data_IF_231275183575
#
_entry.id   IF_231275183575
#
_cell.length_a   1.000
_cell.length_b   1.000
_cell.length_c   1.000
_cell.angle_alpha   90.00
_cell.angle_beta   90.00
_cell.angle_gamma   90.00
#
_symmetry.space_group_name_H-M   'P 1'
#
loop_
_entity.id
_entity.type
_entity.pdbx_description
1 polymer ?
#
# COMPACT_ATOMS: atom_id res chain seq x y z
N UNK A 1 17.20 47.54 -12.82
CA UNK A 1 17.05 46.62 -13.43
C UNK A 1 17.13 47.19 -15.09
N UNK A 2 18.12 46.20 -16.24
CA UNK A 2 18.15 47.78 -17.59
C UNK A 2 18.51 45.99 -18.16
N UNK A 3 17.29 45.59 -18.78
CA UNK A 3 17.41 44.75 -20.00
C UNK A 3 16.89 45.37 -20.82
N UNK A 4 17.16 45.89 -22.59
CA UNK A 4 17.48 45.65 -23.51
C UNK A 4 18.60 44.91 -24.50
N UNK A 5 18.06 43.53 -25.14
CA UNK A 5 18.91 44.01 -26.92
C UNK A 5 17.78 42.61 -27.29
N UNK A 6 17.26 42.78 -28.43
CA UNK A 6 16.91 42.66 -29.74
C UNK A 6 17.86 42.61 -30.29
N UNK A 7 18.48 40.92 -30.71
CA UNK A 7 19.02 40.39 -32.40
C UNK A 7 18.13 39.39 -33.22
N UNK A 8 17.17 40.39 -34.04
CA UNK A 8 17.35 39.44 -35.23
C UNK A 8 17.97 38.79 -36.25
N UNK A 9 18.12 37.77 -36.89
CA UNK A 9 18.64 37.79 -38.02
C UNK A 9 18.34 36.80 -38.72
N UNK A 10 17.41 36.55 -39.57
CA UNK A 10 17.33 35.90 -41.04
C UNK A 10 18.90 35.51 -41.83
N UNK A 11 18.37 34.20 -41.71
CA UNK A 11 18.97 34.14 -43.17
C UNK A 11 18.88 32.29 -43.77
N UNK A 12 17.98 32.68 -44.79
CA UNK A 12 17.46 31.06 -45.44
C UNK A 12 18.40 30.51 -46.08
N UNK A 13 19.08 29.44 -46.45
CA UNK A 13 19.58 28.87 -47.36
C UNK A 13 18.32 27.67 -47.44
N UNK A 14 18.24 27.34 -48.77
CA UNK A 14 17.36 26.01 -49.31
C UNK A 14 18.44 25.51 -50.05
N UNK A 15 19.06 24.40 -50.09
CA UNK A 15 19.78 23.41 -51.08
C UNK A 15 19.37 21.81 -50.74
N UNK A 16 18.69 21.14 -52.02
CA UNK A 16 19.33 20.09 -52.00
C UNK A 16 18.87 18.65 -51.57
N UNK A 17 17.95 17.81 -52.24
CA UNK A 17 17.50 16.27 -51.46
C UNK A 17 18.66 15.71 -51.79
N UNK A 18 18.86 14.59 -50.65
CA UNK A 18 18.98 12.80 -50.91
C UNK A 18 18.26 12.48 -49.96
N UNK A 19 17.45 11.23 -50.32
CA UNK A 19 16.59 11.19 -49.49
C UNK A 19 17.48 9.85 -49.09
N UNK A 20 18.75 9.60 -48.41
CA UNK A 20 19.26 8.39 -47.97
C UNK A 20 17.70 7.58 -47.04
N UNK A 21 17.20 6.96 -47.93
CA UNK A 21 16.54 5.76 -47.28
C UNK A 21 17.20 5.09 -46.89
N UNK A 22 17.73 5.31 -45.38
CA UNK A 22 18.41 4.95 -44.38
C UNK A 22 16.87 3.82 -43.75
N UNK A 23 17.79 2.48 -43.85
CA UNK A 23 16.86 1.52 -43.02
C UNK A 23 17.19 1.04 -41.36
N UNK A 24 16.93 2.77 -41.08
CA UNK A 24 16.83 2.16 -39.37
C UNK A 24 16.29 1.75 -39.21
N UNK A 25 16.33 0.30 -39.12
CA UNK A 25 15.23 -0.34 -38.42
C UNK A 25 15.50 0.48 -36.90
N UNK A 26 14.51 0.43 -36.46
CA UNK A 26 14.05 1.26 -34.83
C UNK A 26 14.52 0.38 -33.96
N UNK A 27 15.42 0.50 -33.31
CA UNK A 27 16.04 -0.07 -32.20
C UNK A 27 14.31 -0.61 -31.55
N UNK A 28 14.29 -1.67 -31.01
CA UNK A 28 13.32 -1.68 -29.61
C UNK A 28 13.37 -1.09 -29.22
N UNK A 29 11.56 -0.06 -28.88
CA UNK A 29 11.81 1.13 -27.74
C UNK A 29 11.92 0.24 -26.45
N UNK A 30 12.77 0.46 -25.23
CA UNK A 30 12.75 -0.13 -24.07
C UNK A 30 11.31 -0.48 -23.87
N UNK A 31 11.22 -1.60 -23.48
CA UNK A 31 9.85 -1.93 -22.32
C UNK A 31 9.35 -1.03 -21.13
N UNK A 32 8.83 -0.17 -21.46
CA UNK A 32 8.28 0.50 -20.10
C UNK A 32 7.71 -0.41 -19.59
N UNK A 33 8.29 -0.51 -18.66
CA UNK A 33 7.31 -1.45 -17.50
C UNK A 33 6.49 -0.51 -16.51
N UNK A 34 5.46 -0.84 -17.10
CA UNK A 34 4.10 -0.55 -16.79
C UNK A 34 4.30 -1.00 -15.36
N UNK A 35 3.70 0.40 -13.94
CA UNK A 35 3.45 -0.54 -12.86
C UNK A 35 3.10 -1.71 -12.79
N UNK A 36 3.53 -2.61 -12.12
CA UNK A 36 2.70 -3.65 -12.03
C UNK A 36 1.71 -3.44 -11.09
N UNK A 37 0.51 -3.47 -10.95
CA UNK A 37 -0.29 -3.27 -10.36
C UNK A 37 -0.71 -4.85 -9.02
N UNK A 38 0.75 -4.51 -8.23
CA UNK A 38 0.67 -5.68 -7.43
C UNK A 38 -0.59 -5.90 -6.94
N UNK A 39 -1.35 -6.54 -6.76
CA UNK A 39 -2.24 -7.39 -6.74
C UNK A 39 -2.32 -7.14 -4.75
N UNK A 40 -3.39 -6.90 -4.67
CA UNK A 40 -2.73 -6.37 -2.66
C UNK A 40 -3.80 -7.43 -2.13
N UNK A 41 -3.19 -8.48 -1.14
CA UNK A 41 -3.25 -9.44 -0.50
C UNK A 41 -4.49 -8.82 0.96
N UNK A 42 -5.74 -9.35 1.36
CA UNK A 42 -6.21 -9.10 2.22
C UNK A 42 -6.82 -10.39 3.06
N UNK A 43 -6.47 -10.46 4.13
CA UNK A 43 -6.66 -11.50 5.22
C UNK A 43 -8.41 -11.26 5.46
N UNK A 44 -9.19 -11.67 5.02
CA UNK A 44 -10.58 -11.49 5.38
C UNK A 44 -11.15 -11.77 6.96
N UNK A 45 -10.23 -12.36 7.62
CA UNK A 45 -10.62 -12.74 8.94
C UNK A 45 -9.60 -13.04 9.64
N UNK A 46 -9.71 -11.70 10.87
CA UNK A 46 -8.82 -12.12 12.20
C UNK A 46 -9.71 -11.54 12.90
N UNK A 47 -8.93 -12.16 14.83
CA UNK A 47 -9.92 -11.41 15.32
C UNK A 47 -8.84 -10.71 16.26
N UNK A 48 -9.17 -9.81 17.26
CA UNK A 48 -7.98 -9.04 18.08
C UNK A 48 -8.98 -8.81 19.57
N UNK A 49 -8.38 -9.05 20.20
CA UNK A 49 -8.62 -9.29 21.72
C UNK A 49 -7.72 -9.14 23.16
N UNK A 50 -7.66 -8.64 24.05
CA UNK A 50 -7.07 -8.15 25.72
C UNK A 50 -7.55 -9.42 26.54
N UNK A 51 -6.63 -9.91 26.71
CA UNK A 51 -6.79 -11.10 28.73
C UNK A 51 -6.32 -9.95 29.50
N UNK A 52 -5.86 -8.66 29.04
CA UNK A 52 -5.58 -8.10 30.25
C UNK A 52 -6.70 -6.87 30.65
N UNK A 53 -7.38 -6.43 29.98
CA UNK A 53 -8.36 -5.86 29.69
C UNK A 53 -9.13 -5.92 31.17
N UNK A 54 -9.79 -4.95 32.37
CA UNK A 54 -10.48 -4.98 33.85
C UNK A 54 -11.91 -5.90 32.93
N UNK A 55 -12.24 -5.73 31.76
CA UNK A 55 -13.81 -6.55 31.07
C UNK A 55 -13.87 -7.59 31.19
N UNK A 56 -12.20 -8.37 30.83
CA UNK A 56 -11.79 -9.66 30.59
C UNK A 56 -12.09 -10.06 28.83
N UNK A 57 -12.17 -11.35 28.88
CA UNK A 57 -12.64 -11.96 27.66
C UNK A 57 -13.44 -12.87 27.61
N UNK A 58 -14.51 -13.36 27.04
CA UNK A 58 -15.33 -14.59 27.10
C UNK A 58 -14.87 -15.60 26.69
N UNK A 59 -13.71 -15.59 25.36
CA UNK A 59 -13.24 -16.84 24.84
C UNK A 59 -11.62 -15.89 24.44
N UNK A 60 -10.60 -16.85 24.46
CA UNK A 60 -10.32 -17.97 24.96
C UNK A 60 -10.49 -18.26 26.51
N UNK A 61 -10.66 -19.46 26.79
CA UNK A 61 -10.71 -20.18 28.40
C UNK A 61 -8.74 -19.64 29.01
N UNK A 62 -9.26 -19.08 30.07
CA UNK A 62 -7.86 -19.10 30.65
C UNK A 62 -7.05 -20.20 31.18
N UNK A 63 -7.13 -21.29 30.53
CA UNK A 63 -6.83 -22.70 30.80
C UNK A 63 -5.85 -23.11 29.41
N UNK A 64 -6.24 -22.45 28.29
CA UNK A 64 -5.86 -22.00 26.84
C UNK A 64 -4.13 -21.96 26.94
N UNK A 65 -3.26 -22.41 26.75
CA UNK A 65 -1.79 -21.99 27.10
C UNK A 65 -1.33 -21.20 25.76
N UNK A 66 -2.01 -21.47 24.56
CA UNK A 66 -1.30 -21.12 23.72
C UNK A 66 -2.72 -19.16 23.14
N UNK A 67 -3.70 -19.75 23.06
CA UNK A 67 -4.40 -18.15 22.73
C UNK A 67 -4.84 -17.25 24.14
N UNK A 68 -4.43 -18.10 25.63
CA UNK A 68 -5.01 -17.18 26.34
C UNK A 68 -3.94 -15.94 26.81
N UNK A 69 -3.70 -15.03 25.82
CA UNK A 69 -2.88 -14.01 25.84
C UNK A 69 -3.71 -12.47 24.97
N UNK A 70 -3.01 -11.38 24.89
CA UNK A 70 -3.05 -10.49 23.91
C UNK A 70 -3.03 -10.73 22.59
N UNK A 71 -4.30 -10.87 21.78
CA UNK A 71 -3.60 -10.42 20.86
C UNK A 71 -4.48 -8.89 20.04
N UNK A 72 -3.43 -8.28 19.82
CA UNK A 72 -3.28 -6.64 19.30
C UNK A 72 -2.32 -6.80 18.14
N UNK A 73 -2.79 -5.21 17.74
CA UNK A 73 -2.29 -4.89 15.95
C UNK A 73 -0.94 -5.30 15.77
N UNK A 74 -0.26 -5.11 16.79
CA UNK A 74 1.34 -5.39 16.44
C UNK A 74 1.24 -6.62 15.99
N UNK A 75 0.54 -7.74 17.12
CA UNK A 75 1.13 -9.09 16.36
C UNK A 75 0.55 -9.19 14.77
N UNK A 76 -0.39 -8.69 14.54
CA UNK A 76 -0.89 -8.78 13.07
C UNK A 76 -0.07 -7.94 11.95
N UNK A 77 0.37 -6.57 12.50
CA UNK A 77 1.33 -6.23 11.17
C UNK A 77 2.35 -6.61 11.65
N UNK A 78 3.55 -7.74 12.76
CA UNK A 78 4.27 -8.09 12.19
C UNK A 78 4.13 -9.54 10.79
N UNK A 79 2.78 -10.14 11.01
CA UNK A 79 2.45 -11.30 10.39
C UNK A 79 2.43 -10.83 9.14
N UNK A 80 1.77 -9.72 8.93
CA UNK A 80 1.39 -8.89 7.34
C UNK A 80 2.57 -8.83 7.15
N UNK A 81 3.50 -8.35 7.02
CA UNK A 81 4.95 -7.35 6.85
C UNK A 81 5.52 -8.46 6.56
N UNK A 82 5.53 -9.72 6.84
CA UNK A 82 6.32 -10.85 6.69
C UNK A 82 5.72 -11.80 5.16
N UNK A 83 4.14 -11.15 5.30
CA UNK A 83 3.52 -12.31 4.49
C UNK A 83 3.68 -11.68 3.27
N UNK A 84 3.42 -10.28 3.46
CA UNK A 84 2.97 -9.41 1.88
C UNK A 84 1.35 -8.74 2.10
N UNK A 85 0.65 -9.09 3.18
CA UNK A 85 -0.69 -8.65 3.50
C UNK A 85 -0.73 -6.90 3.75
N UNK A 86 -1.35 -6.89 2.23
CA UNK A 86 -1.78 -5.45 2.69
C UNK A 86 -2.27 -4.91 3.61
N UNK A 87 -4.30 -5.47 4.18
CA UNK A 87 -4.52 -5.06 4.97
C UNK A 87 -5.90 -6.44 4.99
N UNK A 88 -6.58 -5.94 6.09
CA UNK A 88 -7.29 -6.90 7.05
C UNK A 88 -8.66 -6.55 7.74
N UNK A 89 -9.68 -7.64 7.81
CA UNK A 89 -10.84 -7.94 8.34
C UNK A 89 -10.93 -8.43 9.52
N UNK A 90 -11.27 -7.36 10.77
CA UNK A 90 -11.54 -7.61 11.87
C UNK A 90 -12.97 -7.80 11.90
N UNK A 91 -13.09 -9.67 12.37
CA UNK A 91 -14.18 -10.20 12.69
C UNK A 91 -14.35 -10.02 14.78
N UNK A 92 -15.08 -9.54 14.89
CA UNK A 92 -15.57 -9.06 16.46
C UNK A 92 -14.81 -10.85 17.05
N UNK A 93 -14.79 -10.73 18.23
CA UNK A 93 -14.13 -12.03 18.72
C UNK A 93 -15.47 -12.18 20.23
N UNK A 94 -15.83 -11.17 20.58
CA UNK A 94 -17.13 -11.12 21.73
C UNK A 94 -18.58 -11.23 21.13
N UNK A 95 -19.40 -11.55 22.06
CA UNK A 95 -20.78 -11.28 21.77
C UNK A 95 -21.16 -9.52 22.29
N UNK A 96 -20.22 -8.84 22.88
CA UNK A 96 -20.54 -7.56 23.37
C UNK A 96 -20.48 -6.64 22.25
N UNK A 97 -21.39 -5.71 22.58
CA UNK A 97 -21.13 -4.33 21.50
C UNK A 97 -20.31 -3.75 21.92
N UNK A 98 -19.90 -3.37 23.44
CA UNK A 98 -18.88 -2.47 23.52
C UNK A 98 -17.21 -2.86 23.52
N UNK A 99 -16.64 -4.15 23.13
CA UNK A 99 -15.90 -4.58 22.19
C UNK A 99 -15.77 -4.47 20.65
N UNK A 100 -17.02 -4.20 19.87
CA UNK A 100 -16.48 -3.63 18.81
C UNK A 100 -16.50 -2.16 18.52
N UNK A 101 -17.12 -1.18 19.82
CA UNK A 101 -16.26 -0.22 19.91
C UNK A 101 -14.89 0.32 20.33
N UNK A 102 -14.35 -0.67 20.86
CA UNK A 102 -12.74 -0.76 22.02
C UNK A 102 -12.24 -0.70 20.69
N UNK A 103 -12.49 -1.94 19.81
CA UNK A 103 -11.96 -2.33 18.68
C UNK A 103 -11.79 -1.33 17.49
N UNK A 104 -12.39 -0.29 17.28
CA UNK A 104 -12.71 0.41 16.57
C UNK A 104 -12.12 1.68 16.61
N UNK A 105 -12.02 1.99 18.04
CA UNK A 105 -10.83 2.85 18.90
C UNK A 105 -9.51 2.22 18.84
N UNK A 106 -9.24 1.37 18.85
CA UNK A 106 -7.62 0.31 18.82
C UNK A 106 -7.29 0.56 17.17
N UNK A 107 -7.66 0.60 16.54
CA UNK A 107 -7.61 0.66 14.98
C UNK A 107 -7.44 2.10 14.75
N UNK A 108 -8.15 2.87 15.31
CA UNK A 108 -8.07 4.50 14.80
C UNK A 108 -7.31 5.13 14.00
N UNK A 109 -5.93 4.79 14.36
CA UNK A 109 -4.67 5.45 13.90
C UNK A 109 -3.92 5.15 12.67
N UNK A 110 -4.72 3.46 12.70
CA UNK A 110 -4.12 3.02 10.99
C UNK A 110 -5.47 2.11 9.98
N UNK A 111 -6.38 3.26 9.90
CA UNK A 111 -7.91 2.76 8.95
C UNK A 111 -7.18 2.03 7.89
N UNK A 112 -6.22 1.80 7.44
CA UNK A 112 -6.45 1.74 5.98
C UNK A 112 -5.59 -0.19 5.88
#
# INVERSE_FOLDING_TARGET
>A
MKMPSKVACCLLAVAGALPFSSCCTQAPLPIEEEPSDQVQIIDTHIHLYDTNRSEGVDWPPATDKVLYRPVLTEHFDEVADREGIASTVIVEASSRAEDNQWMLDLVKHNPD
#
